data_IF_752706040439
#
_entry.id   IF_752706040439
#
_cell.length_a   1.000
_cell.length_b   1.000
_cell.length_c   1.000
_cell.angle_alpha   90.00
_cell.angle_beta   90.00
_cell.angle_gamma   90.00
#
_symmetry.space_group_name_H-M   'P 1'
#
loop_
_entity.id
_entity.type
_entity.pdbx_description
1 polymer ?
#
# COMPACT_ATOMS: atom_id res chain seq x y z
N UNK A 1 8.38 -17.84 -7.96
CA UNK A 1 9.36 -17.80 -8.04
C UNK A 1 10.87 -16.96 -9.23
N UNK A 2 10.17 -16.72 -10.02
CA UNK A 2 10.71 -15.85 -11.01
C UNK A 2 11.21 -14.72 -10.66
N UNK A 3 10.22 -13.83 -9.61
CA UNK A 3 10.25 -12.55 -8.85
C UNK A 3 11.68 -12.80 -8.03
N UNK A 4 11.61 -14.20 -7.33
CA UNK A 4 12.61 -14.02 -6.10
C UNK A 4 14.40 -14.28 -6.79
N UNK A 5 13.92 -15.03 -7.74
CA UNK A 5 15.02 -15.38 -8.50
C UNK A 5 16.03 -13.87 -9.24
N UNK A 6 15.17 -13.15 -9.78
CA UNK A 6 15.41 -11.91 -9.82
C UNK A 6 16.20 -11.20 -8.55
N UNK A 7 15.47 -10.87 -7.80
CA UNK A 7 15.81 -10.66 -6.48
C UNK A 7 17.51 -11.64 -6.07
N UNK A 8 17.41 -11.77 -6.90
CA UNK A 8 19.04 -12.76 -5.99
C UNK A 8 18.67 -13.75 -4.50
N UNK A 9 17.43 -13.89 -4.47
CA UNK A 9 17.09 -14.56 -3.00
C UNK A 9 17.38 -16.15 -3.15
N UNK A 10 17.87 -16.80 -4.33
CA UNK A 10 18.27 -17.89 -4.48
C UNK A 10 19.80 -17.89 -4.28
N UNK A 11 20.57 -17.06 -3.94
CA UNK A 11 21.80 -16.99 -3.52
C UNK A 11 21.89 -16.90 -1.90
N UNK A 12 20.65 -16.61 -1.13
CA UNK A 12 20.45 -16.31 0.23
C UNK A 12 20.12 -17.78 0.97
N UNK A 13 20.36 -18.14 1.86
CA UNK A 13 20.06 -18.92 2.79
C UNK A 13 18.75 -19.06 2.88
N UNK A 14 17.86 -20.87 2.64
CA UNK A 14 16.49 -20.75 2.11
C UNK A 14 15.60 -19.99 3.35
N UNK A 15 15.64 -19.71 4.41
CA UNK A 15 15.02 -19.03 5.35
C UNK A 15 14.72 -17.87 4.60
N UNK A 16 15.63 -16.83 3.87
CA UNK A 16 14.69 -15.73 3.46
C UNK A 16 13.98 -16.08 2.15
N UNK A 17 13.97 -16.80 1.86
CA UNK A 17 12.85 -17.14 0.72
C UNK A 17 12.10 -17.28 1.80
N UNK A 18 11.57 -17.85 2.46
CA UNK A 18 10.37 -18.31 3.47
C UNK A 18 9.47 -16.97 4.36
N UNK A 19 11.02 -16.00 4.26
CA UNK A 19 10.29 -14.52 5.04
C UNK A 19 9.78 -13.98 4.06
N UNK A 20 10.30 -13.93 2.53
CA UNK A 20 9.66 -13.17 1.39
C UNK A 20 8.91 -13.51 1.25
N UNK A 21 8.67 -14.94 1.20
CA UNK A 21 6.79 -15.46 0.91
C UNK A 21 5.94 -14.93 1.79
N UNK A 22 6.07 -15.05 3.17
CA UNK A 22 5.29 -14.61 4.07
C UNK A 22 4.86 -13.20 3.79
N UNK A 23 5.72 -12.49 3.60
CA UNK A 23 6.02 -10.77 3.62
C UNK A 23 5.27 -10.46 2.23
N UNK A 24 5.46 -10.98 1.14
CA UNK A 24 4.76 -10.71 0.02
C UNK A 24 3.31 -11.39 -0.27
N UNK A 25 3.15 -12.14 0.55
CA UNK A 25 1.37 -12.92 0.75
C UNK A 25 0.98 -11.93 1.65
N UNK A 26 1.71 -11.64 2.47
CA UNK A 26 1.07 -10.68 3.46
C UNK A 26 0.28 -8.86 3.03
N UNK A 27 1.53 -8.63 1.99
CA UNK A 27 1.31 -7.45 1.36
C UNK A 27 0.60 -7.54 0.59
N UNK A 28 0.51 -8.25 -0.72
CA UNK A 28 -0.62 -8.40 -1.69
C UNK A 28 -1.81 -8.96 -0.60
N UNK A 29 -2.14 -9.78 -0.25
CA UNK A 29 -3.49 -9.54 0.87
C UNK A 29 -3.83 -8.37 1.35
N UNK A 30 -3.02 -7.64 2.00
CA UNK A 30 -3.38 -6.37 2.47
C UNK A 30 -3.92 -5.42 1.30
N UNK A 31 -3.07 -5.48 0.42
CA UNK A 31 -3.38 -4.78 -0.97
C UNK A 31 -4.90 -5.01 -1.41
N UNK A 32 -5.05 -6.14 -1.54
CA UNK A 32 -6.54 -7.03 -1.92
C UNK A 32 -7.48 -6.29 -0.90
N UNK A 33 -7.45 -6.41 0.10
CA UNK A 33 -8.33 -6.19 1.73
C UNK A 33 -8.36 -4.48 1.26
N UNK A 34 -7.54 -3.62 0.94
CA UNK A 34 -7.81 -2.06 0.80
C UNK A 34 -8.98 -1.88 -0.53
N UNK A 35 -9.30 -2.77 -1.30
CA UNK A 35 -9.67 -2.88 -2.49
C UNK A 35 -10.93 -2.51 -2.42
N UNK A 36 -11.26 -1.52 -1.35
CA UNK A 36 -13.01 -1.41 -1.12
C UNK A 36 -13.87 -0.70 -1.36
N UNK A 37 -13.10 0.55 -1.82
CA UNK A 37 -14.26 1.88 -2.50
C UNK A 37 -13.22 2.34 -3.61
N UNK A 38 -13.90 2.90 -4.52
CA UNK A 38 -13.84 3.55 -5.94
C UNK A 38 -12.80 4.44 -5.63
N UNK A 39 -11.62 4.51 -6.22
CA UNK A 39 -10.58 5.51 -6.53
C UNK A 39 -9.11 4.46 -5.76
N UNK A 40 -9.36 3.71 -4.84
CA UNK A 40 -8.65 3.97 -3.30
C UNK A 40 -7.52 3.06 -3.89
N UNK A 41 -7.40 1.94 -4.70
CA UNK A 41 -6.00 1.05 -4.80
C UNK A 41 -5.80 1.59 -6.24
N UNK A 42 -6.27 2.08 -7.19
CA UNK A 42 -6.05 3.28 -9.01
C UNK A 42 -5.01 3.84 -8.23
N UNK A 43 -5.56 5.09 -7.59
CA UNK A 43 -4.99 6.51 -7.28
C UNK A 43 -4.00 5.82 -5.94
N UNK A 44 -4.15 5.25 -5.42
CA UNK A 44 -2.97 4.94 -4.24
C UNK A 44 -1.37 4.40 -5.07
N UNK A 45 -2.02 3.46 -6.26
CA UNK A 45 -0.87 2.97 -7.26
C UNK A 45 -0.43 3.52 -8.02
N UNK A 46 -0.79 5.06 -8.37
CA UNK A 46 -1.02 5.91 -9.03
C UNK A 46 0.57 7.21 -8.54
N UNK A 47 0.10 7.13 -6.93
CA UNK A 47 0.76 7.59 -6.12
C UNK A 47 2.56 7.15 -6.39
N UNK A 48 2.12 6.01 -5.92
CA UNK A 48 3.39 4.83 -6.00
C UNK A 48 4.69 4.99 -7.40
N UNK A 49 3.87 4.25 -8.27
CA UNK A 49 4.26 4.37 -9.73
C UNK A 49 4.92 5.76 -10.29
N UNK A 50 4.40 6.80 -9.86
CA UNK A 50 4.72 8.32 -9.95
C UNK A 50 5.99 8.85 -9.58
N UNK A 51 6.03 8.02 -7.89
CA UNK A 51 7.09 8.26 -7.20
C UNK A 51 8.70 7.29 -7.45
N UNK A 52 8.20 5.98 -8.08
CA UNK A 52 9.21 5.09 -8.50
C UNK A 52 9.24 5.09 -9.77
N UNK A 53 9.05 6.45 -10.88
CA UNK A 53 9.34 6.75 -12.45
C UNK A 53 10.27 7.92 -11.70
N UNK A 54 10.09 8.60 -11.21
CA UNK A 54 10.93 10.11 -10.14
C UNK A 54 12.09 9.21 -10.22
N UNK A 55 12.20 8.23 -8.98
CA UNK A 55 13.36 7.70 -8.45
C UNK A 55 14.16 7.19 -9.67
N UNK A 56 13.56 6.44 -10.14
CA UNK A 56 14.11 5.44 -11.59
C UNK A 56 15.03 6.56 -12.51
N UNK A 57 14.03 8.19 -12.41
CA UNK A 57 14.51 8.57 -13.80
C UNK A 57 15.81 9.86 -12.79
N UNK A 58 15.70 10.33 -11.82
CA UNK A 58 16.53 11.09 -10.95
C UNK A 58 17.74 10.70 -10.06
N UNK A 59 17.36 9.56 -9.29
CA UNK A 59 17.70 9.25 -8.12
C UNK A 59 18.46 7.66 -8.48
N UNK A 60 18.22 6.55 -9.12
CA UNK A 60 18.85 5.87 -9.43
C UNK A 60 18.21 5.25 -10.14
N UNK A 61 18.52 4.55 -11.29
CA UNK A 61 17.69 3.86 -12.58
C UNK A 61 17.90 2.16 -11.69
N UNK A 62 16.49 1.46 -11.66
CA UNK A 62 16.62 0.01 -11.00
C UNK A 62 15.96 -0.59 -11.49
N UNK A 63 15.25 -0.39 -12.50
CA UNK A 63 14.87 -1.13 -13.90
C UNK A 63 14.35 -0.31 -14.98
N UNK A 64 14.46 -0.90 -16.38
CA UNK A 64 13.67 -0.22 -17.41
C UNK A 64 12.70 0.46 -17.39
N UNK A 65 12.83 1.84 -17.20
CA UNK A 65 12.21 2.93 -17.60
C UNK A 65 10.20 2.57 -18.29
N UNK A 66 10.64 1.89 -19.57
CA UNK A 66 9.49 1.73 -19.94
C UNK A 66 8.45 0.79 -19.29
N UNK A 67 8.76 0.09 -18.71
CA UNK A 67 8.39 -1.09 -17.61
C UNK A 67 7.03 0.43 -16.44
N UNK A 68 8.13 0.74 -15.67
CA UNK A 68 7.29 1.81 -15.15
C UNK A 68 6.07 2.52 -15.74
N UNK A 69 6.54 3.03 -16.89
CA UNK A 69 5.32 3.85 -17.53
C UNK A 69 4.31 3.13 -17.99
N UNK A 70 4.85 2.05 -18.25
CA UNK A 70 3.47 1.16 -19.47
C UNK A 70 2.74 0.72 -18.27
N UNK A 71 3.28 0.59 -17.16
CA UNK A 71 2.04 0.40 -15.42
C UNK A 71 1.50 1.48 -15.70
N UNK A 72 1.81 2.92 -15.20
CA UNK A 72 1.85 3.78 -14.92
C UNK A 72 0.47 4.56 -16.07
N UNK A 73 0.16 4.48 -17.29
CA UNK A 73 -0.35 4.73 -17.80
C UNK A 73 -2.01 3.73 -18.19
N UNK A 74 -1.75 2.37 -18.08
CA UNK A 74 -2.42 1.66 -18.26
C UNK A 74 -3.27 1.38 -16.28
N UNK A 75 -2.46 1.89 -14.99
CA UNK A 75 -3.54 2.24 -13.87
C UNK A 75 -4.24 3.63 -14.22
N UNK A 76 -3.97 4.80 -15.15
CA UNK A 76 -4.11 5.84 -15.22
C UNK A 76 -5.41 5.49 -15.97
N UNK A 77 -5.20 4.70 -16.78
CA UNK A 77 -6.67 4.45 -17.48
C UNK A 77 -7.78 3.99 -16.84
N UNK A 78 -7.40 2.55 -15.62
CA UNK A 78 -8.09 2.03 -15.07
C UNK A 78 -9.03 3.51 -14.03
N UNK A 79 -8.25 4.18 -13.35
CA UNK A 79 -8.25 5.26 -12.54
C UNK A 79 -9.61 6.58 -13.35
N UNK A 80 -9.36 6.33 -14.61
CA UNK A 80 -10.76 7.11 -15.31
C UNK A 80 -11.94 6.94 -15.31
N UNK A 81 -11.77 5.24 -15.33
CA UNK A 81 -13.03 4.46 -15.35
C UNK A 81 -13.79 4.34 -13.43
N UNK A 82 -12.76 4.01 -13.16
CA UNK A 82 -13.09 3.92 -11.42
C UNK A 82 -13.15 4.61 -10.81
N UNK A 83 -12.28 6.19 -10.55
CA UNK A 83 -12.13 7.13 -9.29
C UNK A 83 -13.28 7.91 -10.10
N UNK A 84 -14.15 7.82 -9.37
CA UNK A 84 -15.95 8.20 -9.83
C UNK A 84 -16.61 8.06 -8.54
N UNK A 85 -17.76 9.15 -8.82
CA UNK A 85 -18.94 8.54 -7.37
C UNK A 85 -19.35 7.46 -7.60
N UNK A 86 -19.26 6.76 -9.32
CA UNK A 86 -20.43 6.07 -9.86
C UNK A 86 -19.07 5.14 -10.61
N UNK A 87 -18.78 4.37 -9.75
CA UNK A 87 -17.80 3.67 -10.67
C UNK A 87 -18.04 2.71 -11.98
N UNK A 88 -17.24 2.65 -12.89
CA UNK A 88 -17.79 2.03 -14.55
C UNK A 88 -16.85 0.71 -14.52
N UNK A 89 -15.78 0.51 -13.59
CA UNK A 89 -14.87 -0.64 -13.46
C UNK A 89 -14.40 -0.93 -12.16
N UNK A 90 -14.21 -2.10 -11.93
CA UNK A 90 -13.67 -2.32 -10.49
C UNK A 90 -12.16 -3.43 -10.21
N UNK A 91 -11.26 -3.31 -10.18
CA UNK A 91 -9.96 -3.85 -10.30
C UNK A 91 -10.42 -5.09 -9.48
N UNK A 92 -11.17 -5.42 -9.01
CA UNK A 92 -11.48 -6.74 -8.02
C UNK A 92 -10.21 -7.89 -7.68
N UNK A 93 -10.08 -8.65 -7.25
CA UNK A 93 -9.26 -9.75 -6.53
C UNK A 93 -8.23 -9.57 -7.83
N UNK A 94 -8.57 -10.03 -8.90
CA UNK A 94 -7.55 -10.29 -9.70
C UNK A 94 -6.46 -8.84 -10.03
N UNK A 95 -7.62 -7.53 -10.69
CA UNK A 95 -6.58 -6.41 -10.07
C UNK A 95 -5.73 -5.98 -9.05
N UNK A 96 -6.53 -6.13 -7.99
CA UNK A 96 -5.69 -5.59 -6.78
C UNK A 96 -4.73 -6.61 -6.98
N UNK A 97 -4.27 -8.07 -6.76
CA UNK A 97 -3.61 -9.14 -6.77
C UNK A 97 -2.38 -8.46 -7.59
N UNK A 98 -3.16 -8.46 -8.66
CA UNK A 98 -2.09 -7.93 -9.65
C UNK A 98 -1.36 -7.11 -9.83
N UNK A 99 -1.69 -5.52 -9.49
CA UNK A 99 -0.67 -4.22 -9.29
C UNK A 99 0.23 -4.44 -8.40
N UNK A 100 -0.66 -5.17 -6.91
CA UNK A 100 0.29 -5.07 -5.80
C UNK A 100 1.20 -6.21 -6.11
N UNK A 101 1.29 -7.11 -7.00
CA UNK A 101 2.81 -7.90 -6.87
C UNK A 101 3.38 -7.02 -7.81
N UNK A 102 2.89 -6.31 -8.85
CA UNK A 102 3.79 -5.58 -9.85
C UNK A 102 4.53 -4.25 -8.97
N UNK A 103 4.16 -3.95 -7.78
CA UNK A 103 4.64 -2.77 -7.10
C UNK A 103 5.29 -3.42 -6.13
N UNK A 104 5.28 -4.89 -5.86
CA UNK A 104 5.97 -5.35 -4.86
C UNK A 104 7.38 -5.51 -5.51
N UNK A 105 7.45 -6.03 -6.90
CA UNK A 105 8.69 -6.85 -8.03
C UNK A 105 9.38 -5.10 -7.89
N UNK A 106 8.68 -3.82 -8.30
CA UNK A 106 9.22 -2.61 -8.48
C UNK A 106 10.07 -2.16 -7.03
N UNK A 107 9.29 -2.75 -6.02
CA UNK A 107 9.87 -1.86 -4.63
C UNK A 107 11.44 -2.58 -4.55
N UNK A 108 11.20 -3.96 -4.34
CA UNK A 108 12.04 -4.91 -4.01
C UNK A 108 13.17 -5.04 -4.89
N UNK A 109 13.38 -4.31 -6.72
CA UNK A 109 13.97 -3.90 -7.33
C UNK A 109 14.58 -2.67 -7.08
N UNK A 110 14.45 -1.86 -6.19
CA UNK A 110 14.44 -0.50 -5.87
C UNK A 110 15.56 -1.24 -4.42
N UNK A 111 14.71 -1.56 -3.35
CA UNK A 111 15.58 -1.83 -2.69
C UNK A 111 16.86 -2.61 -2.38
N UNK A 112 16.63 -3.65 -3.63
CA UNK A 112 17.84 -4.47 -3.73
C UNK A 112 18.87 -3.84 -4.64
N UNK A 113 18.57 -2.68 -5.03
CA UNK A 113 19.63 -1.67 -5.84
C UNK A 113 20.26 -0.68 -4.84
N UNK A 114 19.28 -0.31 -4.14
CA UNK A 114 19.97 0.73 -3.18
C UNK A 114 20.51 0.23 -1.33
N UNK A 115 20.19 -1.04 -1.40
CA UNK A 115 20.64 -2.05 -0.26
C UNK A 115 19.94 -1.00 0.97
N UNK A 116 18.75 -0.01 1.04
CA UNK A 116 18.11 0.51 1.99
C UNK A 116 16.60 -0.31 2.00
N UNK A 117 16.39 -0.37 2.71
CA UNK A 117 14.51 -1.47 3.36
C UNK A 117 13.90 -0.10 3.61
N UNK A 118 14.39 1.30 3.57
CA UNK A 118 13.80 1.97 4.19
C UNK A 118 12.26 2.44 2.96
N UNK A 119 12.49 2.15 1.84
CA UNK A 119 11.93 1.93 0.56
C UNK A 119 10.60 1.58 0.71
N UNK A 120 9.91 0.76 1.49
CA UNK A 120 8.91 0.67 2.43
C UNK A 120 8.26 1.07 2.46
N UNK A 121 8.38 2.72 3.05
CA UNK A 121 7.87 3.69 2.96
C UNK A 121 6.72 3.87 2.34
N UNK A 122 6.94 3.39 0.72
CA UNK A 122 6.25 3.09 -0.63
C UNK A 122 4.50 2.95 -0.29
N UNK A 123 4.82 1.67 1.18
CA UNK A 123 3.58 0.90 0.91
C UNK A 123 2.87 1.05 2.55
N UNK A 124 3.71 2.67 3.40
CA UNK A 124 3.50 2.94 4.82
C UNK A 124 1.67 3.25 4.94
N UNK A 125 0.78 3.44 4.33
CA UNK A 125 -0.47 4.10 4.87
C UNK A 125 -1.42 3.14 4.61
N UNK A 126 -1.13 2.02 3.31
CA UNK A 126 -1.53 1.11 3.81
C UNK A 126 -1.35 -0.60 4.53
N UNK A 127 -0.10 -0.36 4.73
CA UNK A 127 0.79 -1.09 6.04
C UNK A 127 0.27 -1.02 7.41
N UNK A 128 0.05 0.05 7.45
CA UNK A 128 0.03 0.48 8.84
C UNK A 128 -1.81 0.26 9.38
N UNK A 129 -2.76 0.69 8.08
CA UNK A 129 -4.35 0.57 8.06
C UNK A 129 -4.53 -1.04 8.61
N UNK A 130 -3.51 -1.72 7.39
CA UNK A 130 -3.94 -3.29 7.50
C UNK A 130 -3.24 -4.22 8.37
N UNK A 131 -1.83 -4.16 8.73
CA UNK A 131 -1.33 -4.54 10.34
C UNK A 131 -2.11 -4.14 11.40
N UNK A 132 -2.42 -2.82 12.19
CA UNK A 132 -3.22 -2.37 13.36
C UNK A 132 -4.27 -3.16 12.97
N UNK A 133 -4.99 -2.69 11.98
CA UNK A 133 -6.44 -3.89 11.66
C UNK A 133 -6.61 -5.31 12.04
N UNK A 134 -5.74 -5.94 11.69
CA UNK A 134 -5.42 -7.44 11.98
C UNK A 134 -5.06 -7.42 13.68
N UNK A 135 -4.19 -6.98 13.70
CA UNK A 135 -3.93 -6.60 15.23
C UNK A 135 -5.15 -6.40 16.08
N UNK A 136 -6.27 -5.36 15.52
CA UNK A 136 -7.47 -5.04 16.53
C UNK A 136 -8.42 -6.54 16.54
N UNK A 137 -8.23 -7.17 15.75
CA UNK A 137 -9.01 -8.16 14.92
C UNK A 137 -8.81 -9.18 16.13
N UNK A 138 -7.37 -9.49 16.50
CA UNK A 138 -6.82 -10.41 16.58
C UNK A 138 -7.58 -10.35 18.23
N UNK A 139 -6.92 -8.58 18.72
CA UNK A 139 -7.32 -8.36 20.60
C UNK A 139 -9.04 -8.58 20.62
N UNK A 140 -9.77 -8.54 19.70
CA UNK A 140 -11.14 -9.30 19.51
C UNK A 140 -11.26 -10.67 19.13
N UNK A 141 -10.82 -11.33 19.06
CA UNK A 141 -10.83 -12.64 19.59
C UNK A 141 -11.41 -13.08 18.17
N UNK A 142 -11.73 -12.28 16.81
CA UNK A 142 -11.73 -12.82 15.74
C UNK A 142 -11.35 -13.46 14.62
N UNK A 143 -11.90 -14.83 13.90
CA UNK A 143 -11.03 -14.78 13.09
C UNK A 143 -10.74 -14.29 12.27
N UNK A 144 -9.42 -14.19 11.68
CA UNK A 144 -8.78 -12.93 10.74
C UNK A 144 -9.17 -14.15 9.44
N UNK A 145 -9.51 -15.06 9.31
CA UNK A 145 -9.17 -15.51 7.59
C UNK A 145 -11.15 -15.38 7.53
N UNK A 146 -11.70 -14.71 7.75
CA UNK A 146 -13.08 -14.17 7.73
C UNK A 146 -13.01 -12.91 6.95
N UNK A 147 -14.02 -12.66 5.76
CA UNK A 147 -14.38 -11.15 5.34
C UNK A 147 -14.63 -10.12 6.61
N UNK A 148 -14.13 -9.37 6.37
CA UNK A 148 -15.04 -8.10 7.28
C UNK A 148 -14.37 -6.54 6.96
N UNK A 149 -15.14 -5.82 7.46
CA UNK A 149 -15.17 -4.22 6.82
C UNK A 149 -15.05 -2.88 7.92
N UNK A 150 -13.53 -3.59 8.76
CA UNK A 150 -12.97 -2.89 9.98
C UNK A 150 -11.52 -2.02 9.25
N UNK A 151 -11.50 -1.87 8.59
CA UNK A 151 -10.27 -0.82 8.25
C UNK A 151 -10.60 0.39 8.17
N UNK A 152 -10.05 1.25 8.66
CA UNK A 152 -9.65 2.79 8.83
C UNK A 152 -10.56 3.35 7.73
N UNK A 153 -10.28 3.33 6.92
CA UNK A 153 -10.87 3.63 5.39
C UNK A 153 -12.34 3.54 5.02
N UNK A 154 -12.86 2.31 5.31
CA UNK A 154 -13.68 1.22 5.18
C UNK A 154 -15.17 2.24 6.21
N UNK A 155 -14.82 2.72 7.61
CA UNK A 155 -15.32 3.78 8.52
C UNK A 155 -15.45 5.21 8.26
N UNK A 156 -14.60 5.23 7.43
CA UNK A 156 -14.52 6.33 6.92
C UNK A 156 -15.41 6.52 5.37
N UNK A 157 -15.67 5.65 4.98
CA UNK A 157 -16.78 5.47 3.87
C UNK A 157 -17.85 5.24 4.53
N UNK A 158 -18.16 4.42 4.87
CA UNK A 158 -19.42 3.46 5.08
C UNK A 158 -20.32 3.94 6.61
N UNK A 159 -19.50 4.05 7.66
CA UNK A 159 -20.03 4.51 9.14
C UNK A 159 -19.94 6.00 8.95
N UNK A 160 -18.90 6.90 8.40
CA UNK A 160 -19.21 8.35 8.65
C UNK A 160 -19.79 8.87 7.39
N UNK A 161 -20.12 8.00 5.87
CA UNK A 161 -21.13 8.24 4.89
C UNK A 161 -19.60 9.23 3.97
N UNK A 162 -18.45 9.00 4.05
CA UNK A 162 -17.71 10.26 3.63
C UNK A 162 -17.47 9.78 1.90
N UNK A 163 -17.75 10.17 1.12
CA UNK A 163 -17.58 10.49 -0.72
C UNK A 163 -16.42 9.38 -0.50
N UNK A 164 -16.62 8.58 -1.69
CA UNK A 164 -15.45 7.15 -1.89
C UNK A 164 -14.16 7.80 -1.92
N UNK A 165 -14.40 8.92 -3.33
CA UNK A 165 -13.24 9.99 -3.90
C UNK A 165 -12.32 10.39 -3.14
N UNK A 166 -13.27 11.20 -1.63
CA UNK A 166 -12.89 11.71 -1.19
C UNK A 166 -11.94 11.15 0.29
N UNK A 167 -12.39 9.49 0.24
CA UNK A 167 -11.29 9.29 1.61
C UNK A 167 -10.25 8.36 0.90
N UNK A 168 -10.27 8.21 -1.31
CA UNK A 168 -9.08 7.69 -1.82
C UNK A 168 -8.42 8.99 -2.10
N UNK A 169 -8.69 10.04 -1.98
CA UNK A 169 -8.00 11.34 -2.13
C UNK A 169 -7.30 11.30 -0.75
N UNK A 170 -7.62 11.26 0.14
CA UNK A 170 -6.97 11.56 1.58
C UNK A 170 -5.76 10.19 1.62
N UNK A 171 -5.90 9.38 1.35
CA UNK A 171 -5.10 8.29 1.27
C UNK A 171 -3.88 8.06 0.34
N UNK A 172 -4.42 9.00 -0.81
CA UNK A 172 -3.13 9.47 -2.54
C UNK A 172 -2.46 10.61 -1.42
N UNK A 173 -3.14 11.67 -0.86
CA UNK A 173 -2.36 12.90 -0.64
C UNK A 173 -1.63 12.48 0.76
N UNK A 174 -1.92 11.77 1.80
CA UNK A 174 -0.85 11.16 2.79
C UNK A 174 0.13 10.25 1.76
N UNK A 175 0.07 9.74 1.09
CA UNK A 175 0.89 8.87 0.91
C UNK A 175 2.20 9.40 -0.04
N UNK A 176 1.74 10.59 -0.89
CA UNK A 176 2.47 11.18 -2.04
C UNK A 176 3.46 12.44 -0.80
N UNK A 177 3.09 13.41 0.19
CA UNK A 177 3.39 13.67 0.98
C UNK A 177 4.81 12.49 2.16
N UNK A 178 4.46 11.56 2.49
CA UNK A 178 5.16 11.14 2.83
C UNK A 178 6.97 10.77 2.20
N UNK A 179 5.91 10.26 0.94
CA UNK A 179 7.13 9.89 -0.12
C UNK A 179 7.99 10.93 -0.43
N UNK A 180 7.38 12.41 -0.43
CA UNK A 180 8.00 13.51 -0.68
C UNK A 180 8.96 13.72 0.30
N UNK A 181 8.31 13.59 1.63
CA UNK A 181 9.40 13.61 2.74
C UNK A 181 10.31 12.97 2.80
N UNK A 182 10.12 11.94 2.66
CA UNK A 182 11.29 11.03 2.76
C UNK A 182 12.42 11.19 1.76
N UNK A 183 12.19 11.23 0.32
CA UNK A 183 12.65 11.51 -0.81
C UNK A 183 14.14 12.59 -0.30
N UNK A 184 13.27 13.88 0.83
CA UNK A 184 13.93 14.85 1.18
C UNK A 184 15.02 14.94 2.52
N UNK A 185 14.56 13.46 2.95
CA UNK A 185 15.11 13.23 4.10
C UNK A 185 16.34 11.91 4.23
N UNK A 186 16.23 11.16 2.95
CA UNK A 186 16.91 10.44 2.39
C UNK A 186 18.26 9.62 3.64
N UNK A 187 19.12 11.14 3.94
CA UNK A 187 19.94 11.03 5.04
C UNK A 187 19.48 10.62 6.32
N UNK A 188 18.36 10.42 6.73
CA UNK A 188 18.01 10.10 8.16
C UNK A 188 16.60 9.16 7.78
N UNK A 189 16.59 8.17 6.56
CA UNK A 189 15.66 7.51 6.12
C UNK A 189 14.76 6.62 6.82
N UNK A 190 15.88 5.83 7.87
CA UNK A 190 15.00 4.85 8.85
C UNK A 190 14.40 5.74 10.34
N UNK A 191 14.88 7.16 10.54
CA UNK A 191 14.11 7.83 11.58
C UNK A 191 13.03 8.32 11.14
N UNK A 192 13.21 8.74 10.09
CA UNK A 192 11.69 9.10 8.85
C UNK A 192 10.73 7.86 8.72
N UNK A 193 11.38 6.98 8.67
CA UNK A 193 10.46 5.93 8.36
C UNK A 193 9.58 5.57 9.71
N UNK A 194 10.65 5.53 10.97
CA UNK A 194 9.74 5.22 11.84
C UNK A 194 9.49 6.22 12.39
N UNK A 195 9.30 6.67 11.93
CA UNK A 195 8.33 8.47 12.73
C UNK A 195 7.18 8.32 12.08
N UNK A 196 7.36 8.27 10.98
CA UNK A 196 6.22 7.97 9.80
C UNK A 196 5.18 6.85 10.78
N UNK A 197 5.68 6.18 10.44
CA UNK A 197 4.79 4.72 11.30
C UNK A 197 4.04 4.92 12.44
N UNK A 198 5.12 5.64 13.90
CA UNK A 198 4.67 6.25 14.78
C UNK A 198 3.08 6.93 14.84
N UNK A 199 3.35 7.66 13.92
CA UNK A 199 2.12 8.96 13.82
C UNK A 199 0.97 8.09 13.07
N UNK A 200 1.01 7.72 11.88
CA UNK A 200 -0.03 6.83 11.43
C UNK A 200 -0.52 5.79 12.04
N UNK A 201 0.16 5.25 12.78
CA UNK A 201 -0.16 4.30 14.11
C UNK A 201 -1.27 5.05 15.51
N UNK A 202 -0.41 6.15 15.72
CA UNK A 202 -1.23 7.05 16.24
C UNK A 202 -2.45 7.28 16.09
N UNK A 203 -2.39 8.45 14.92
CA UNK A 203 -3.81 8.36 14.35
C UNK A 203 -4.85 7.26 13.81
N UNK A 204 -4.87 5.87 13.55
CA UNK A 204 -5.00 5.28 13.46
C UNK A 204 -5.82 4.76 14.61
N UNK A 205 -4.84 4.45 16.06
CA UNK A 205 -5.42 4.21 16.98
C UNK A 205 -6.57 5.38 17.47
N UNK A 206 -6.12 6.79 17.66
CA UNK A 206 -7.44 7.44 17.92
C UNK A 206 -8.30 7.31 16.94
N UNK A 207 -8.19 7.52 15.58
CA UNK A 207 -9.40 7.20 15.36
C UNK A 207 -10.36 5.87 15.34
N UNK A 208 -9.56 5.12 15.14
CA UNK A 208 -10.31 3.41 15.94
C UNK A 208 -11.17 4.18 17.05
N UNK A 209 -10.71 4.37 18.23
CA UNK A 209 -11.11 4.74 19.47
C UNK A 209 -12.20 5.43 19.44
N UNK A 210 -11.86 6.47 18.48
CA UNK A 210 -13.25 7.13 18.68
C UNK A 210 -14.30 6.85 17.62
N UNK A 211 -14.50 6.07 16.88
CA UNK A 211 -15.24 6.17 15.67
C UNK A 211 -15.86 4.51 15.52
N UNK A 212 -15.09 3.47 16.26
CA UNK A 212 -15.07 2.01 15.82
C UNK A 212 -16.59 1.79 16.80
N UNK A 213 -16.65 2.65 17.68
CA UNK A 213 -18.08 2.18 18.49
C UNK A 213 -19.55 2.38 17.71
N UNK A 214 -19.34 3.45 16.38
CA UNK A 214 -20.54 3.20 15.71
C UNK A 214 -20.86 1.83 14.74
N UNK A 215 -19.41 1.11 14.47
CA UNK A 215 -19.61 0.10 13.32
C UNK A 215 -20.40 -0.98 14.51
N UNK A 216 -20.00 -1.12 15.73
CA UNK A 216 -20.80 -2.00 16.48
C UNK A 216 -22.30 -1.67 16.64
N UNK A 217 -23.08 -0.53 16.09
CA UNK A 217 -24.26 -0.73 15.94
C UNK A 217 -25.26 -0.96 14.44
N UNK A 218 -24.34 -1.65 14.05
CA UNK A 218 -24.91 -1.81 12.06
C UNK A 218 -24.98 -3.03 12.25
#
# INVERSE_FOLDING_TARGET
ALMFYQWGLFSLSWWWIIIALIVCTGIINAYNFMDGINGITGGYSLVILGALAYINSKIITFVEPALIYTVLCSVFVFCFFNFRKKAKCFAGDVGSVSIAFILLFLIGRLIIKTEDFGWIILLSVYGVDSVLTIIHRLMLHENIGLPHRKHMYQLMANELRMPHVVVSLIYMVVQAIIIIGYIGCLNYGYIFLLGVILLLSFIYIWFMKKYFSLHQKV
#
